data_IF_268808155749
#
_entry.id   IF_268808155749
#
_cell.length_a   1.000
_cell.length_b   1.000
_cell.length_c   1.000
_cell.angle_alpha   90.00
_cell.angle_beta   90.00
_cell.angle_gamma   90.00
#
_symmetry.space_group_name_H-M   'P 1'
#
loop_
_entity.id
_entity.type
_entity.pdbx_description
1 polymer ?
#
# COMPACT_ATOMS: atom_id res chain seq x y z
N UNK A 1 22.31 -8.24 -8.68
CA UNK A 1 22.74 -6.79 -7.88
C UNK A 1 21.24 -6.24 -7.77
N UNK A 2 20.87 -5.59 -6.79
CA UNK A 2 19.74 -5.18 -6.44
C UNK A 2 19.68 -3.32 -5.62
N UNK A 3 19.46 -2.91 -6.50
CA UNK A 3 19.36 -1.29 -6.04
C UNK A 3 17.95 -0.46 -6.21
N UNK A 4 17.77 0.23 -5.57
CA UNK A 4 16.87 0.79 -4.84
C UNK A 4 17.45 2.41 -5.52
N UNK A 5 16.81 3.61 -5.96
CA UNK A 5 17.34 5.12 -6.59
C UNK A 5 15.89 5.72 -6.80
N UNK A 6 15.45 7.04 -7.71
CA UNK A 6 14.66 7.45 -7.41
C UNK A 6 15.25 7.97 -9.14
N UNK A 7 13.91 8.18 -10.16
CA UNK A 7 13.96 9.32 -11.33
C UNK A 7 13.05 10.38 -11.29
N UNK A 8 13.30 11.23 -11.86
CA UNK A 8 12.39 12.43 -11.69
C UNK A 8 11.90 13.15 -13.08
N UNK A 9 11.37 13.99 -13.47
CA UNK A 9 10.76 14.92 -14.62
C UNK A 9 12.25 15.97 -15.21
N UNK A 10 12.81 16.50 -14.12
CA UNK A 10 13.73 17.40 -14.34
C UNK A 10 15.11 16.92 -14.73
N UNK A 11 15.63 16.13 -14.29
CA UNK A 11 17.18 15.47 -14.08
C UNK A 11 17.17 14.35 -15.12
N UNK A 12 15.74 14.01 -15.96
CA UNK A 12 15.83 12.58 -16.31
C UNK A 12 15.03 12.68 -17.64
N UNK A 13 15.64 13.48 -18.86
CA UNK A 13 14.41 13.46 -19.93
C UNK A 13 13.87 12.42 -20.23
N UNK A 14 13.81 11.10 -19.81
CA UNK A 14 13.23 10.30 -20.69
C UNK A 14 11.81 9.30 -20.16
N UNK A 15 12.13 10.23 -18.69
CA UNK A 15 11.12 10.14 -17.20
C UNK A 15 9.75 10.85 -17.64
N UNK A 16 8.79 9.96 -18.45
CA UNK A 16 7.28 10.74 -18.44
C UNK A 16 6.57 9.92 -16.97
N UNK A 17 5.76 11.03 -16.25
CA UNK A 17 5.29 10.58 -15.29
C UNK A 17 3.88 9.48 -15.65
N UNK A 18 3.18 8.84 -14.96
CA UNK A 18 1.78 8.47 -15.02
C UNK A 18 0.74 9.75 -15.37
N UNK A 19 -0.31 9.36 -16.36
CA UNK A 19 -0.95 9.94 -17.16
C UNK A 19 -1.84 10.34 -15.88
N UNK A 20 -1.75 12.07 -15.97
CA UNK A 20 -2.33 12.49 -14.78
C UNK A 20 -1.67 13.09 -13.57
N UNK A 21 -0.87 12.47 -13.27
CA UNK A 21 0.58 12.43 -11.85
C UNK A 21 0.99 14.05 -12.19
N UNK A 22 1.20 14.19 -11.33
CA UNK A 22 1.67 15.88 -11.66
C UNK A 22 2.39 16.15 -10.01
N UNK A 23 4.12 16.68 -9.79
CA UNK A 23 4.32 17.13 -8.96
C UNK A 23 3.65 17.89 -7.76
N UNK A 24 3.70 18.08 -6.64
CA UNK A 24 2.84 19.18 -5.91
C UNK A 24 3.02 20.27 -6.14
N UNK A 25 2.15 20.76 -6.29
CA UNK A 25 2.13 22.97 -6.59
C UNK A 25 2.50 23.63 -5.10
N UNK A 26 2.95 24.33 -4.98
CA UNK A 26 3.41 25.09 -4.04
C UNK A 26 2.56 26.60 -4.29
N UNK A 27 1.67 26.97 -3.35
CA UNK A 27 1.06 28.53 -3.78
C UNK A 27 1.63 29.06 -3.48
N UNK A 28 2.30 28.98 -2.59
CA UNK A 28 3.44 30.63 -1.61
C UNK A 28 4.19 30.94 -2.69
N UNK A 29 4.96 29.61 -3.34
CA UNK A 29 6.18 29.84 -3.98
C UNK A 29 5.68 30.12 -5.59
N UNK A 30 4.29 29.20 -5.95
CA UNK A 30 4.21 29.48 -7.26
C UNK A 30 5.04 28.55 -8.13
N UNK A 31 5.74 27.68 -7.70
CA UNK A 31 6.58 26.45 -7.81
C UNK A 31 5.87 25.03 -8.01
N UNK A 32 5.81 24.26 -9.13
CA UNK A 32 5.82 22.88 -8.66
C UNK A 32 6.89 22.09 -8.34
N UNK A 33 6.68 21.01 -7.29
CA UNK A 33 7.86 20.48 -7.35
C UNK A 33 8.17 19.17 -8.12
N UNK A 34 8.86 18.28 -8.84
CA UNK A 34 9.33 17.76 -9.43
C UNK A 34 8.66 16.62 -9.28
N UNK A 35 8.09 15.54 -10.52
CA UNK A 35 7.67 14.85 -10.26
C UNK A 35 8.38 13.48 -10.39
N UNK A 36 8.33 12.13 -9.56
CA UNK A 36 9.21 11.69 -9.17
C UNK A 36 8.57 9.62 -9.03
N UNK A 37 9.61 9.14 -9.18
CA UNK A 37 9.04 7.32 -9.14
C UNK A 37 10.51 6.43 -8.78
N UNK A 38 9.78 6.10 -7.48
CA UNK A 38 11.27 4.89 -6.88
C UNK A 38 11.51 3.53 -7.65
N UNK A 39 12.72 3.59 -8.41
CA UNK A 39 13.09 2.92 -9.26
C UNK A 39 13.78 1.72 -8.20
N UNK A 40 13.14 0.35 -9.09
CA UNK A 40 13.90 -0.88 -8.48
C UNK A 40 14.64 -1.61 -9.53
N UNK A 41 15.60 -1.41 -9.61
CA UNK A 41 16.78 -1.72 -10.59
C UNK A 41 17.14 -3.11 -10.23
N UNK A 42 17.46 -4.01 -10.76
CA UNK A 42 18.08 -5.15 -10.68
C UNK A 42 18.86 -6.51 -11.73
N UNK A 43 19.88 -6.53 -11.63
CA UNK A 43 20.91 -7.43 -12.09
C UNK A 43 21.14 -8.29 -12.28
N UNK A 44 20.64 -9.67 -13.10
CA UNK A 44 21.12 -11.30 -12.50
C UNK A 44 20.03 -11.33 -11.39
N UNK A 45 18.48 -11.01 -11.45
CA UNK A 45 17.62 -11.71 -10.69
C UNK A 45 17.33 -13.26 -11.23
N UNK A 46 18.04 -13.64 -10.30
CA UNK A 46 17.74 -15.49 -10.64
C UNK A 46 16.43 -15.96 -10.37
N UNK A 47 16.19 -17.34 -11.13
CA UNK A 47 14.99 -17.80 -10.86
C UNK A 47 14.32 -17.68 -9.61
N UNK A 48 13.46 -17.79 -9.36
CA UNK A 48 12.30 -17.49 -8.10
C UNK A 48 13.12 -16.82 -6.99
N UNK A 49 14.16 -15.74 -7.22
CA UNK A 49 14.36 -14.87 -6.23
C UNK A 49 13.61 -13.53 -6.50
N UNK A 50 14.04 -12.97 -5.32
CA UNK A 50 12.98 -11.30 -4.64
C UNK A 50 14.42 -10.56 -4.66
N UNK A 51 13.76 -9.56 -5.29
CA UNK A 51 14.36 -7.90 -4.80
C UNK A 51 13.66 -7.10 -4.00
N UNK A 52 13.42 -6.59 -3.33
CA UNK A 52 12.65 -5.69 -2.49
C UNK A 52 13.19 -4.76 -1.64
N UNK A 53 12.41 -3.07 -1.58
CA UNK A 53 12.16 -2.45 -0.48
C UNK A 53 11.83 -2.10 0.60
N UNK A 54 12.05 -2.00 1.72
CA UNK A 54 11.04 -1.96 2.62
C UNK A 54 11.11 -0.17 3.54
N UNK A 55 9.91 0.45 3.52
CA UNK A 55 10.10 1.35 4.15
C UNK A 55 9.41 1.11 5.27
N UNK A 56 9.70 1.54 7.03
CA UNK A 56 9.27 1.26 8.19
C UNK A 56 8.26 2.64 8.11
N UNK A 57 7.42 2.19 8.60
CA UNK A 57 6.60 3.55 9.69
C UNK A 57 6.77 3.60 10.89
N UNK A 58 6.49 2.39 11.54
CA UNK A 58 6.91 2.48 13.14
C UNK A 58 7.65 1.11 13.34
N UNK A 59 8.88 1.97 14.21
CA UNK A 59 9.89 0.71 14.63
C UNK A 59 8.89 -0.27 16.23
N UNK A 60 8.52 0.31 16.70
CA UNK A 60 7.43 0.09 17.89
C UNK A 60 6.50 -0.67 17.51
N UNK A 61 7.01 -1.89 17.67
CA UNK A 61 5.56 -2.99 17.98
C UNK A 61 4.19 -2.66 18.35
N UNK A 62 4.04 -1.57 19.15
CA UNK A 62 3.07 -1.39 20.05
C UNK A 62 2.31 0.05 19.08
N UNK A 63 3.41 0.42 18.08
CA UNK A 63 2.81 1.88 17.57
C UNK A 63 2.89 1.33 16.09
N UNK A 64 1.94 1.78 15.24
CA UNK A 64 1.94 1.60 13.61
C UNK A 64 0.87 2.73 13.27
N UNK A 65 0.84 3.02 11.99
CA UNK A 65 -0.01 3.55 11.36
C UNK A 65 -1.61 3.37 11.29
N UNK A 66 -2.84 3.81 11.10
CA UNK A 66 -3.84 2.89 10.61
C UNK A 66 -4.22 3.86 9.71
N UNK A 67 -4.76 2.70 8.64
CA UNK A 67 -5.56 2.87 7.42
C UNK A 67 -7.24 2.64 6.91
N UNK A 68 -7.65 2.63 8.52
CA UNK A 68 -8.86 2.06 8.10
C UNK A 68 -9.62 3.17 7.99
N UNK A 69 -9.27 4.13 7.53
CA UNK A 69 -10.08 5.68 6.97
C UNK A 69 -10.42 5.43 6.18
N UNK A 70 -9.62 4.53 5.20
CA UNK A 70 -9.81 4.77 3.86
C UNK A 70 -10.36 3.19 3.33
N UNK A 71 -11.16 3.85 2.07
CA UNK A 71 -11.86 2.72 1.39
C UNK A 71 -10.38 1.94 0.60
N UNK A 72 -9.25 2.76 -0.53
CA UNK A 72 -8.71 2.02 -1.46
C UNK A 72 -7.16 2.86 -1.01
N UNK A 73 -6.42 1.62 -1.83
CA UNK A 73 -4.54 2.10 -1.89
C UNK A 73 -4.92 1.72 -3.29
N UNK A 74 -4.09 2.68 -3.69
CA UNK A 74 -3.70 2.66 -5.24
C UNK A 74 -1.80 2.91 -5.48
N UNK A 75 -1.44 2.56 -6.28
CA UNK A 75 -0.28 2.67 -6.84
C UNK A 75 -0.29 2.36 -8.32
N UNK A 76 0.97 3.01 -9.28
CA UNK A 76 1.12 2.51 -10.60
C UNK A 76 2.56 2.50 -10.74
N UNK A 77 2.62 1.42 -11.60
CA UNK A 77 3.56 0.61 -11.83
C UNK A 77 4.13 0.31 -12.85
N UNK A 78 5.45 1.18 -13.40
CA UNK A 78 6.09 1.06 -14.88
C UNK A 78 6.84 -0.30 -14.85
N UNK A 79 6.78 -0.71 -16.15
CA UNK A 79 7.62 -1.89 -16.71
C UNK A 79 7.99 -1.33 -17.65
N UNK A 80 9.50 -2.14 -17.62
CA UNK A 80 10.73 -1.74 -18.94
C UNK A 80 10.38 -2.90 -20.16
N UNK A 81 10.40 -2.22 -21.31
CA UNK A 81 10.18 -3.00 -22.89
C UNK A 81 11.06 -4.08 -22.87
N UNK A 82 12.17 -4.21 -22.38
CA UNK A 82 13.49 -5.06 -22.05
C UNK A 82 12.72 -6.26 -21.75
N UNK A 83 11.26 -6.38 -20.63
CA UNK A 83 11.00 -7.62 -20.18
C UNK A 83 9.66 -7.62 -20.31
N UNK A 84 9.26 -6.68 -20.33
CA UNK A 84 7.70 -6.78 -20.73
C UNK A 84 7.14 -6.90 -21.30
N UNK A 85 6.75 -7.62 -22.06
CA UNK A 85 5.94 -7.74 -23.26
C UNK A 85 4.21 -7.24 -22.83
N UNK A 86 3.46 -7.36 -24.02
CA UNK A 86 2.04 -7.55 -23.90
C UNK A 86 1.66 -8.68 -23.28
N UNK A 87 1.81 -9.67 -23.50
CA UNK A 87 2.26 -10.91 -23.33
C UNK A 87 2.00 -11.16 -21.40
N UNK A 88 1.57 -12.01 -20.89
CA UNK A 88 2.23 -12.13 -19.16
C UNK A 88 3.20 -12.60 -18.70
N UNK A 89 4.21 -11.60 -18.04
CA UNK A 89 5.51 -11.70 -18.16
C UNK A 89 5.83 -13.00 -16.88
N UNK A 90 6.64 -13.28 -17.07
CA UNK A 90 7.60 -14.22 -15.72
C UNK A 90 7.67 -12.87 -14.62
N UNK A 91 7.53 -12.01 -14.86
CA UNK A 91 8.41 -10.61 -13.94
C UNK A 91 7.32 -10.11 -13.49
N UNK A 92 6.93 -10.31 -11.65
CA UNK A 92 6.13 -10.06 -10.99
C UNK A 92 6.33 -8.95 -10.01
N UNK A 93 6.07 -8.17 -9.93
CA UNK A 93 5.33 -7.35 -8.87
C UNK A 93 4.82 -7.49 -7.60
N UNK A 94 5.09 -7.42 -6.35
CA UNK A 94 4.47 -7.48 -5.28
C UNK A 94 4.66 -6.26 -4.46
N UNK A 95 3.50 -5.93 -3.36
CA UNK A 95 3.36 -5.17 -2.64
C UNK A 95 2.99 -5.52 -0.96
N UNK A 96 3.59 -5.68 -0.30
CA UNK A 96 3.39 -6.52 1.18
C UNK A 96 2.93 -5.49 2.42
N UNK A 97 2.39 -5.37 3.27
CA UNK A 97 2.39 -4.59 4.44
C UNK A 97 1.59 -5.09 5.57
N UNK A 98 2.14 -4.71 6.75
CA UNK A 98 1.44 -5.69 7.63
C UNK A 98 2.49 -5.06 8.84
N UNK A 99 2.08 -5.63 10.35
CA UNK A 99 2.60 -5.74 11.64
C UNK A 99 3.52 -7.12 12.07
N UNK A 100 4.89 -6.83 12.34
CA UNK A 100 5.39 -8.04 12.32
C UNK A 100 5.85 -9.21 11.27
N UNK A 101 5.30 -10.12 11.65
CA UNK A 101 4.77 -11.45 10.99
C UNK A 101 3.74 -11.93 10.07
N UNK A 102 2.85 -10.77 10.31
CA UNK A 102 1.23 -10.80 9.93
C UNK A 102 1.09 -10.09 9.05
N UNK A 103 1.24 -10.07 8.11
CA UNK A 103 1.07 -9.11 6.57
C UNK A 103 -0.22 -9.87 5.49
N UNK A 104 -0.84 -8.80 4.63
CA UNK A 104 -1.14 -9.19 3.40
C UNK A 104 -0.06 -8.60 2.18
N UNK A 105 -0.07 -9.02 1.55
CA UNK A 105 1.06 -9.53 0.20
C UNK A 105 0.09 -9.59 -0.88
N UNK A 106 0.20 -8.35 -1.76
CA UNK A 106 -0.25 -8.56 -3.09
C UNK A 106 0.42 -8.84 -4.36
N UNK A 107 0.40 -9.83 -5.53
CA UNK A 107 1.51 -10.18 -6.42
C UNK A 107 0.55 -9.78 -7.62
N UNK A 108 1.62 -9.42 -8.77
CA UNK A 108 0.77 -9.15 -9.88
C UNK A 108 1.96 -9.52 -11.09
N UNK A 109 1.44 -9.84 -12.41
CA UNK A 109 2.35 -9.76 -13.33
C UNK A 109 3.06 -8.15 -13.75
N UNK A 110 4.04 -7.81 -14.43
CA UNK A 110 4.76 -6.71 -14.73
C UNK A 110 4.25 -6.23 -16.56
N UNK A 111 3.24 -5.58 -16.56
CA UNK A 111 3.24 -5.42 -18.34
C UNK A 111 3.75 -4.44 -18.47
N UNK A 112 4.41 -3.94 -20.00
CA UNK A 112 5.08 -2.77 -21.07
C UNK A 112 4.36 -1.68 -20.38
N UNK A 113 5.27 -0.20 -19.78
CA UNK A 113 5.19 1.17 -19.66
C UNK A 113 4.39 0.90 -18.76
N UNK A 114 3.51 2.37 -18.03
CA UNK A 114 2.25 2.57 -17.21
C UNK A 114 1.03 1.75 -17.75
N UNK A 115 1.16 0.97 -18.61
CA UNK A 115 -0.69 0.12 -19.09
C UNK A 115 -1.55 0.74 -19.09
N UNK A 116 -1.48 2.18 -19.31
CA UNK A 116 -2.80 3.42 -19.08
C UNK A 116 -4.00 3.04 -19.90
N UNK A 117 -3.78 2.44 -20.82
CA UNK A 117 -4.81 1.68 -21.66
C UNK A 117 -5.78 0.61 -21.00
N UNK A 118 -5.40 -0.33 -20.66
CA UNK A 118 -5.39 -1.49 -19.68
C UNK A 118 -5.33 -1.61 -18.09
N UNK A 119 -4.57 -0.61 -18.02
CA UNK A 119 -4.37 -0.56 -16.05
C UNK A 119 -3.98 -1.80 -15.70
N UNK A 120 -3.41 -2.62 -16.11
CA UNK A 120 -2.99 -3.87 -15.56
C UNK A 120 -1.91 -3.61 -14.87
N UNK A 121 -1.21 -2.84 -14.64
CA UNK A 121 0.39 -2.70 -13.78
C UNK A 121 -0.74 -1.63 -12.92
N UNK A 122 -1.59 -0.82 -13.15
CA UNK A 122 -2.25 0.00 -11.53
C UNK A 122 -2.57 -1.30 -10.52
N UNK A 123 -2.02 -0.68 -9.20
CA UNK A 123 -2.59 -1.33 -8.15
C UNK A 123 -3.48 -0.64 -7.45
N UNK A 124 -4.78 -0.84 -7.70
CA UNK A 124 -6.19 -0.42 -7.17
C UNK A 124 -7.18 -1.44 -6.29
N UNK A 125 -6.58 -1.41 -5.11
CA UNK A 125 -6.70 -2.46 -4.00
C UNK A 125 -8.16 -1.52 -3.02
N UNK A 126 -9.70 -2.32 -3.09
CA UNK A 126 -10.40 -2.46 -1.93
C UNK A 126 -10.18 -2.79 -0.67
N UNK A 127 -10.11 -1.81 0.37
CA UNK A 127 -8.90 -2.35 1.62
C UNK A 127 -10.12 -2.97 2.70
N UNK A 128 -11.18 -2.41 2.29
CA UNK A 128 -12.61 -3.09 2.97
C UNK A 128 -12.80 -4.92 2.41
N UNK A 129 -12.83 -5.16 1.25
CA UNK A 129 -12.44 -6.46 0.61
C UNK A 129 -11.40 -7.18 0.92
N UNK A 130 -10.28 -6.58 1.16
CA UNK A 130 -9.01 -7.41 1.95
C UNK A 130 -9.30 -7.68 3.11
N UNK A 131 -9.54 -6.76 3.92
CA UNK A 131 -10.34 -7.46 5.18
C UNK A 131 -11.06 -8.76 5.31
N UNK A 132 -12.17 -8.54 4.23
CA UNK A 132 -13.02 -9.59 4.84
C UNK A 132 -12.65 -10.94 3.75
N UNK A 133 -11.83 -10.84 3.38
CA UNK A 133 -10.80 -12.27 2.78
C UNK A 133 -10.18 -13.59 4.30
N UNK A 134 -10.34 -12.49 4.61
CA UNK A 134 -9.45 -13.26 6.28
C UNK A 134 -10.82 -14.00 6.55
N UNK A 135 -12.05 -13.60 6.49
CA UNK A 135 -13.34 -14.01 7.10
C UNK A 135 -14.39 -14.24 6.29
N UNK A 136 -14.13 -14.93 5.23
CA UNK A 136 -14.67 -15.25 4.42
C UNK A 136 -14.35 -16.56 3.39
N UNK A 137 -15.58 -17.74 3.53
CA UNK A 137 -15.64 -19.06 2.81
C UNK A 137 -15.52 -19.12 1.19
N UNK A 138 -14.75 -20.07 0.79
CA UNK A 138 -14.80 -20.04 -1.00
C UNK A 138 -15.18 -19.99 -1.88
N UNK A 139 -16.48 -19.99 -1.01
CA UNK A 139 -18.17 -19.94 -1.67
C UNK A 139 -18.45 -18.04 -2.19
N UNK A 140 -18.09 -17.65 -1.64
CA UNK A 140 -18.52 -15.83 -1.92
C UNK A 140 -17.51 -15.49 -3.00
N UNK A 141 -16.14 -16.26 -3.19
CA UNK A 141 -15.48 -15.21 -3.90
C UNK A 141 -15.22 -15.75 -5.48
N UNK A 142 -14.74 -15.06 -6.47
CA UNK A 142 -14.78 -15.88 -7.76
C UNK A 142 -13.25 -16.39 -7.83
N UNK A 143 -12.55 -17.40 -7.31
CA UNK A 143 -11.30 -17.89 -6.90
C UNK A 143 -11.03 -19.00 -7.74
N UNK A 144 -9.90 -18.45 -8.76
CA UNK A 144 -9.22 -19.55 -9.31
C UNK A 144 -8.35 -20.81 -8.54
N UNK A 145 -8.11 -20.92 -7.44
CA UNK A 145 -7.71 -21.47 -6.05
C UNK A 145 -7.71 -20.66 -5.28
N UNK A 146 -7.57 -21.69 -3.94
CA UNK A 146 -7.22 -20.97 -2.41
C UNK A 146 -6.86 -22.08 -1.84
N UNK A 147 -5.96 -21.69 -0.96
CA UNK A 147 -5.00 -22.74 -0.08
C UNK A 147 -5.41 -22.28 1.46
N UNK A 148 -5.84 -22.55 2.36
CA UNK A 148 -5.38 -22.51 3.45
C UNK A 148 -5.36 -23.70 4.67
N UNK A 149 -4.06 -22.69 5.16
CA UNK A 149 -2.98 -23.90 5.96
C UNK A 149 -2.57 -23.02 7.45
N UNK A 150 -1.57 -23.63 7.89
CA UNK A 150 -0.51 -22.75 8.62
C UNK A 150 0.91 -23.50 8.81
N UNK A 151 1.71 -22.75 8.69
CA UNK A 151 3.03 -22.14 8.72
C UNK A 151 3.85 -21.48 9.87
N UNK A 152 4.46 -22.31 10.78
CA UNK A 152 5.16 -21.61 11.51
C UNK A 152 4.72 -21.00 12.82
N UNK A 153 2.96 -21.76 12.82
CA UNK A 153 2.17 -21.06 14.17
C UNK A 153 1.45 -19.88 13.90
N UNK A 154 1.58 -19.33 12.32
CA UNK A 154 0.69 -18.75 11.73
C UNK A 154 -0.63 -19.07 10.77
N UNK A 155 -1.70 -18.87 10.48
CA UNK A 155 -2.37 -19.22 9.57
C UNK A 155 -2.02 -18.62 8.05
N UNK A 156 -2.14 -19.53 7.36
CA UNK A 156 -1.55 -19.04 5.65
C UNK A 156 -3.28 -19.00 4.72
N UNK A 157 -2.91 -18.12 4.51
CA UNK A 157 -4.11 -18.06 3.12
C UNK A 157 -3.72 -17.66 1.71
N UNK A 158 -4.25 -18.11 0.69
CA UNK A 158 -3.37 -17.67 -0.46
C UNK A 158 -5.06 -17.74 -1.34
N UNK A 159 -5.04 -16.76 -2.14
CA UNK A 159 -6.21 -16.45 -2.96
C UNK A 159 -5.74 -16.21 -4.55
N UNK A 160 -6.24 -16.70 -5.62
CA UNK A 160 -5.83 -16.45 -7.08
C UNK A 160 -6.76 -15.93 -7.16
N UNK A 161 -7.16 -14.50 -8.11
CA UNK A 161 -7.58 -13.91 -8.87
C UNK A 161 -7.93 -13.96 -10.11
N UNK A 162 -8.82 -14.14 -10.95
CA UNK A 162 -8.85 -13.51 -12.13
C UNK A 162 -9.68 -11.62 -11.66
N UNK A 163 -9.57 -11.17 -12.86
CA UNK A 163 -10.16 -9.75 -12.28
C UNK A 163 -11.39 -9.05 -13.59
N UNK A 164 -12.57 -9.51 -13.41
CA UNK A 164 -13.52 -9.98 -14.46
C UNK A 164 -13.60 -8.63 -15.61
N UNK A 165 -12.67 -7.54 -14.90
CA UNK A 165 -12.74 -6.70 -16.09
C UNK A 165 -11.56 -6.72 -16.91
N UNK A 166 -10.65 -7.28 -16.82
CA UNK A 166 -9.11 -7.11 -17.07
C UNK A 166 -8.33 -8.40 -17.81
N UNK A 167 -9.07 -9.45 -17.48
CA UNK A 167 -8.57 -10.56 -17.69
C UNK A 167 -7.45 -10.80 -16.34
N UNK A 168 -6.99 -10.12 -15.69
CA UNK A 168 -5.90 -9.92 -14.88
C UNK A 168 -5.36 -10.75 -13.54
N UNK A 169 -4.30 -11.47 -13.77
CA UNK A 169 -4.43 -12.42 -12.77
C UNK A 169 -3.60 -11.60 -11.47
N UNK A 170 -4.33 -11.91 -10.14
CA UNK A 170 -3.76 -11.07 -9.30
C UNK A 170 -3.57 -12.38 -8.02
N UNK A 171 -2.52 -12.32 -7.38
CA UNK A 171 -2.41 -13.52 -6.12
C UNK A 171 -2.48 -12.50 -4.85
N UNK A 172 -3.38 -12.83 -3.91
CA UNK A 172 -2.99 -12.68 -2.38
C UNK A 172 -2.57 -13.61 -1.25
N UNK A 173 -1.79 -13.25 -0.92
CA UNK A 173 -1.33 -13.86 0.16
C UNK A 173 -1.40 -13.37 1.73
N UNK A 174 -1.93 -13.45 2.32
CA UNK A 174 -2.34 -13.08 3.81
C UNK A 174 -2.05 -14.14 5.03
N UNK A 175 -0.74 -13.47 5.92
CA UNK A 175 -0.21 -14.70 6.45
C UNK A 175 -0.49 -14.03 7.95
N UNK A 176 -1.25 -14.98 9.07
CA UNK A 176 -1.49 -14.91 10.04
C UNK A 176 -2.85 -14.04 10.38
N UNK A 177 -3.20 -13.05 11.17
CA UNK A 177 -4.42 -12.11 11.08
C UNK A 177 -3.88 -10.51 10.95
N UNK A 178 -3.59 -9.98 9.63
CA UNK A 178 -2.79 -8.58 9.54
C UNK A 178 -3.96 -7.70 9.98
N UNK A 179 -3.66 -6.36 10.45
CA UNK A 179 -4.56 -5.12 10.74
C UNK A 179 -4.00 -3.91 10.35
N UNK A 180 -5.42 -3.59 9.57
CA UNK A 180 -5.08 -2.31 8.60
C UNK A 180 -5.09 -0.97 10.08
N UNK A 181 -5.27 -1.18 11.25
CA UNK A 181 -5.42 -0.46 12.14
C UNK A 181 -3.92 -0.25 13.05
N UNK A 182 -2.83 -0.79 12.47
CA UNK A 182 -1.52 -0.90 12.76
C UNK A 182 -0.58 -0.90 12.09
N UNK A 183 -0.61 -0.98 10.32
CA UNK A 183 0.55 -0.91 9.70
C UNK A 183 2.09 -0.47 10.07
N UNK A 184 2.75 -1.38 10.47
CA UNK A 184 4.40 -1.20 11.15
C UNK A 184 5.26 -0.55 9.65
N UNK A 185 5.09 -1.59 8.26
CA UNK A 185 5.86 -1.23 6.90
C UNK A 185 5.40 -1.67 5.83
N UNK A 186 5.41 -0.86 4.71
CA UNK A 186 5.73 -1.54 3.88
C UNK A 186 6.48 -1.87 2.44
N UNK A 187 6.18 -3.20 2.40
CA UNK A 187 7.49 -3.82 1.37
C UNK A 187 7.01 -3.79 0.09
N UNK A 188 7.55 -3.08 -1.11
CA UNK A 188 7.60 -3.35 -2.38
C UNK A 188 8.64 -4.06 -2.95
N UNK A 189 8.31 -4.52 -4.25
CA UNK A 189 10.05 -5.68 -4.85
C UNK A 189 8.96 -6.52 -6.33
N UNK A 190 10.03 -7.03 -7.04
CA UNK A 190 9.96 -8.20 -7.71
C UNK A 190 10.01 -9.22 -7.68
N UNK A 191 9.80 -10.56 -8.30
CA UNK A 191 9.86 -11.68 -7.93
C UNK A 191 9.99 -12.05 -9.82
N UNK A 192 11.37 -12.68 -9.73
CA UNK A 192 11.72 -13.81 -11.26
C UNK A 192 10.79 -15.10 -10.98
N UNK A 193 9.71 -15.77 -11.51
CA UNK A 193 8.86 -16.47 -11.86
C UNK A 193 9.49 -17.05 -13.21
N UNK A 194 10.54 -17.06 -14.43
CA UNK A 194 11.01 -17.85 -14.91
C UNK A 194 11.87 -18.70 -14.88
N UNK A 195 12.07 -19.22 -15.62
CA UNK A 195 13.30 -20.25 -15.40
C UNK A 195 14.58 -19.45 -16.01
N UNK A 196 14.99 -18.27 -16.11
CA UNK A 196 16.56 -17.48 -16.38
C UNK A 196 16.63 -16.17 -15.57
N UNK A 197 17.78 -16.17 -15.29
CA UNK A 197 17.87 -14.49 -14.61
C UNK A 197 17.39 -13.36 -15.71
N UNK A 198 16.28 -12.29 -15.09
CA UNK A 198 16.32 -11.29 -15.41
C UNK A 198 17.17 -9.68 -14.99
N UNK A 199 17.49 -9.26 -16.11
CA UNK A 199 17.82 -7.86 -15.68
C UNK A 199 17.24 -6.92 -16.14
N UNK A 200 16.79 -5.89 -15.76
CA UNK A 200 16.15 -4.85 -15.56
C UNK A 200 15.65 -3.89 -14.68
N UNK A 201 14.59 -2.66 -14.66
CA UNK A 201 13.87 -1.96 -13.66
C UNK A 201 12.49 -1.80 -13.87
N UNK A 202 11.87 -1.88 -12.94
CA UNK A 202 10.78 -0.92 -12.53
C UNK A 202 10.33 0.29 -12.01
N UNK A 203 9.30 0.80 -11.98
CA UNK A 203 9.55 2.25 -11.55
C UNK A 203 8.08 2.06 -10.51
N UNK A 204 7.84 2.62 -9.88
CA UNK A 204 6.68 2.76 -8.46
C UNK A 204 6.27 3.93 -8.37
N UNK A 205 5.19 4.41 -8.48
CA UNK A 205 4.44 6.09 -8.63
C UNK A 205 3.54 6.26 -8.07
N UNK A 206 2.94 7.36 -7.00
CA UNK A 206 1.88 7.43 -6.39
C UNK A 206 1.29 6.66 -5.25
N UNK A 207 2.06 6.19 -4.53
CA UNK A 207 1.43 5.10 -3.41
C UNK A 207 0.33 6.22 -2.32
N UNK A 208 -0.85 6.39 -2.75
CA UNK A 208 -1.79 6.74 -2.45
C UNK A 208 -2.90 5.92 -1.76
N UNK A 209 -4.33 7.12 -0.87
CA UNK A 209 -4.92 6.05 -0.06
C UNK A 209 -5.54 7.16 -0.19
N UNK A 210 -7.11 6.55 -0.93
CA UNK A 210 -8.52 7.39 -1.22
C UNK A 210 -9.81 6.92 -0.55
N UNK A 211 -10.74 7.66 -0.70
CA UNK A 211 -12.11 7.12 -0.43
C UNK A 211 -11.97 7.34 1.35
N UNK A 212 -12.30 8.56 2.06
CA UNK A 212 -11.70 8.91 2.83
C UNK A 212 -13.31 8.28 3.85
N UNK A 213 -13.31 7.74 4.69
CA UNK A 213 -14.69 7.48 5.49
C UNK A 213 -15.21 8.43 6.04
N UNK A 214 -16.62 9.30 5.12
CA UNK A 214 -16.72 10.08 6.21
C UNK A 214 -18.04 10.25 7.18
N UNK A 215 -17.81 8.82 7.86
CA UNK A 215 -18.77 8.69 8.90
C UNK A 215 -18.36 10.14 9.87
N UNK A 216 -19.95 10.23 10.60
CA UNK A 216 -19.54 11.30 11.59
C UNK A 216 -20.15 11.02 12.50
N UNK A 217 -18.62 10.74 13.53
CA UNK A 217 -18.21 10.83 14.72
C UNK A 217 -18.54 12.00 15.34
N UNK A 218 -19.25 11.77 16.60
CA UNK A 218 -19.49 12.64 17.57
C UNK A 218 -18.99 12.46 18.93
N UNK A 219 -18.02 13.64 19.35
CA UNK A 219 -17.47 13.93 20.51
C UNK A 219 -18.01 15.06 21.25
N UNK A 220 -18.66 14.63 22.50
CA UNK A 220 -18.52 15.88 23.41
C UNK A 220 -18.06 15.45 24.83
N UNK A 221 -17.83 16.54 24.99
CA UNK A 221 -17.15 16.60 26.51
C UNK A 221 -17.96 18.14 27.39
N UNK A 222 -18.60 17.96 28.69
CA UNK A 222 -19.41 18.73 29.36
C UNK A 222 -18.14 18.38 30.39
N UNK A 223 -17.69 20.39 30.96
CA UNK A 223 -16.88 20.41 32.16
C UNK A 223 -17.92 21.17 32.91
N UNK A 224 -18.49 20.76 34.14
CA UNK A 224 -18.85 21.88 35.00
C UNK A 224 -18.18 22.12 36.36
N UNK A 225 -18.42 22.98 37.19
CA UNK A 225 -17.76 23.13 38.33
C UNK A 225 -18.39 24.32 39.05
N UNK A 226 -18.81 23.73 40.12
CA UNK A 226 -19.44 23.91 41.08
C UNK A 226 -18.70 24.26 42.11
N UNK A 227 -18.89 25.89 42.56
CA UNK A 227 -18.35 26.30 44.05
C UNK A 227 -19.41 27.28 44.62
N UNK A 228 -19.56 26.13 46.13
CA UNK A 228 -20.75 26.57 46.92
C UNK A 228 -19.65 27.30 47.90
N UNK A 229 -19.10 28.28 47.68
CA UNK A 229 -18.89 29.23 49.04
C UNK A 229 -17.77 28.26 49.74
N UNK A 230 -17.21 28.41 50.84
CA UNK A 230 -16.58 27.62 51.62
C UNK A 230 -17.41 25.91 52.16
N UNK A 231 -18.23 25.95 51.76
CA UNK A 231 -18.86 24.56 51.86
C UNK A 231 -18.47 23.22 51.16
N UNK A 232 -18.62 23.44 49.79
CA UNK A 232 -17.52 22.59 48.58
C UNK A 232 -17.56 23.25 47.29
N UNK A 233 -16.91 22.63 46.78
CA UNK A 233 -16.26 22.45 45.82
C UNK A 233 -16.46 20.86 44.93
N UNK A 234 -17.60 21.23 43.77
CA UNK A 234 -17.80 19.87 42.67
C UNK A 234 -17.42 20.11 41.07
N UNK A 235 -16.85 19.25 41.14
CA UNK A 235 -16.61 18.82 39.69
C UNK A 235 -17.05 17.80 38.44
N UNK A 236 -17.82 18.48 38.03
CA UNK A 236 -18.56 17.16 37.18
C UNK A 236 -17.79 17.01 35.63
N UNK A 237 -17.30 16.38 34.92
CA UNK A 237 -16.93 15.96 33.98
C UNK A 237 -17.63 14.68 32.74
N UNK A 238 -18.40 14.80 31.75
CA UNK A 238 -19.12 14.07 31.41
C UNK A 238 -18.26 13.78 29.86
N UNK A 239 -17.50 12.94 29.30
CA UNK A 239 -16.78 13.02 28.04
C UNK A 239 -17.83 11.43 27.79
N UNK A 240 -18.14 12.15 26.29
CA UNK A 240 -18.50 10.60 25.46
C UNK A 240 -17.96 10.73 23.75
N UNK A 241 -17.28 9.76 23.05
CA UNK A 241 -16.76 10.00 21.86
C UNK A 241 -17.42 8.84 21.18
N UNK A 242 -17.97 8.84 20.07
CA UNK A 242 -18.41 7.92 19.31
C UNK A 242 -17.10 6.92 18.87
N UNK A 243 -17.05 5.51 18.11
CA UNK A 243 -16.14 4.71 18.00
C UNK A 243 -15.58 5.44 16.42
N UNK A 244 -16.49 6.25 15.47
CA UNK A 244 -16.44 6.79 14.50
C UNK A 244 -15.96 8.35 14.43
N UNK A 245 -15.49 8.98 15.65
CA UNK A 245 -15.11 10.19 15.80
C UNK A 245 -13.49 10.60 15.60
N UNK A 246 -12.69 10.48 14.71
CA UNK A 246 -11.17 10.08 14.06
C UNK A 246 -11.14 12.18 14.15
N UNK A 247 -10.13 12.46 15.04
CA UNK A 247 -9.51 13.68 14.18
C UNK A 247 -8.65 13.50 13.09
N UNK A 248 -9.08 14.08 12.21
CA UNK A 248 -8.41 13.87 10.79
C UNK A 248 -7.35 14.91 10.83
N UNK A 249 -5.94 13.81 11.11
CA UNK A 249 -5.24 14.44 10.28
C UNK A 249 -4.65 14.29 8.65
N UNK A 250 -4.45 15.18 7.81
CA UNK A 250 -3.90 14.56 7.26
C UNK A 250 -2.71 14.81 6.64
N UNK A 251 -2.36 13.60 6.21
CA UNK A 251 -0.72 12.81 5.93
C UNK A 251 -0.81 12.70 4.67
N UNK A 252 0.00 13.17 3.76
CA UNK A 252 0.70 12.69 2.80
C UNK A 252 1.61 11.73 2.75
N UNK A 253 1.67 10.72 2.37
CA UNK A 253 2.87 10.15 1.96
C UNK A 253 3.88 10.06 1.33
N UNK A 254 4.67 11.05 1.40
CA UNK A 254 4.91 10.86 0.72
C UNK A 254 6.22 9.64 0.35
N UNK A 255 6.73 9.51 -0.99
CA UNK A 255 7.70 7.90 -1.19
C UNK A 255 9.11 8.30 -0.66
N UNK A 256 9.62 7.00 0.55
CA UNK A 256 11.28 7.51 1.19
C UNK A 256 11.84 8.22 0.18
N UNK A 257 12.57 9.00 1.39
CA UNK A 257 13.72 9.41 1.02
C UNK A 257 14.84 8.52 1.45
N UNK A 258 15.66 7.72 0.32
CA UNK A 258 16.40 6.40 0.77
C UNK A 258 17.80 7.33 1.58
N UNK A 259 18.08 7.11 3.13
CA UNK A 259 19.53 7.26 3.01
C UNK A 259 20.15 6.03 2.72
N UNK A 260 21.06 5.89 1.94
CA UNK A 260 21.97 5.28 1.64
C UNK A 260 23.32 4.84 2.55
N UNK A 261 23.25 4.16 3.40
CA UNK A 261 24.42 3.66 4.36
C UNK A 261 25.04 2.71 3.75
#
# INVERSE_FOLDING_TARGET
TFIVSVINDEDNPNYVPPKGVFGEYDEINQIRSKEQSLVLQFENLDPNYKGAAKKILAMDEKKGQSYLMYDRMKMFVYGNSDFASNEETDLKFFIQFGNGDEYYKITKPVYDNWDEELKRNEIDLDLNWLTSLKNETDDTINLLNSNDSFTDSLSYKEYSFIDDNSSIYKNVEIIGNPSLSRLQYFIVGVENDSDHPITGEIWLDELRLSGVKKETGTAVRLKSKFNLSDLSQSTFTYSRKDADFHAVSYTHLTLPTIYSV
#
